data_IF_470331043851
#
_entry.id   IF_470331043851
#
_cell.length_a   1.000
_cell.length_b   1.000
_cell.length_c   1.000
_cell.angle_alpha   90.00
_cell.angle_beta   90.00
_cell.angle_gamma   90.00
#
_symmetry.space_group_name_H-M   'P 1'
#
loop_
_entity.id
_entity.type
_entity.pdbx_description
1 polymer ?
#
# COMPACT_ATOMS: atom_id res chain seq x y z
N UNK A 1 -18.40 -15.01 -83.22
CA UNK A 1 -17.63 -15.61 -82.80
C UNK A 1 -17.03 -14.47 -81.84
N UNK A 2 -17.84 -13.99 -80.61
CA UNK A 2 -16.84 -13.31 -79.83
C UNK A 2 -16.56 -14.51 -78.30
N UNK A 3 -14.93 -14.66 -77.89
CA UNK A 3 -14.86 -15.13 -76.87
C UNK A 3 -14.31 -14.10 -75.95
N UNK A 4 -15.51 -14.18 -74.97
CA UNK A 4 -15.39 -13.43 -73.75
C UNK A 4 -14.59 -14.02 -72.75
N UNK A 5 -13.04 -13.52 -72.22
CA UNK A 5 -12.39 -13.64 -71.37
C UNK A 5 -12.75 -13.40 -69.87
N UNK A 6 -12.96 -14.63 -68.94
CA UNK A 6 -13.18 -14.43 -67.81
C UNK A 6 -12.54 -13.63 -66.74
N UNK A 7 -12.94 -12.68 -66.30
CA UNK A 7 -12.33 -11.85 -65.52
C UNK A 7 -11.93 -12.59 -63.82
N UNK A 8 -10.66 -12.77 -63.70
CA UNK A 8 -9.93 -13.26 -62.61
C UNK A 8 -10.46 -12.23 -61.30
N UNK A 9 -11.33 -12.40 -60.67
CA UNK A 9 -11.78 -11.44 -59.32
C UNK A 9 -11.51 -12.40 -58.03
N UNK A 10 -9.95 -12.60 -58.21
CA UNK A 10 -9.92 -13.88 -57.14
C UNK A 10 -8.32 -13.02 -56.07
N UNK A 11 -7.87 -12.28 -55.99
CA UNK A 11 -6.50 -11.64 -56.02
C UNK A 11 -6.98 -10.94 -54.36
N UNK A 12 -8.24 -10.12 -54.11
CA UNK A 12 -8.64 -8.89 -53.56
C UNK A 12 -9.16 -9.67 -52.34
N UNK A 13 -10.07 -10.31 -52.32
CA UNK A 13 -10.89 -10.74 -51.18
C UNK A 13 -9.91 -11.43 -50.06
N UNK A 14 -9.15 -12.12 -50.48
CA UNK A 14 -8.01 -12.91 -49.62
C UNK A 14 -7.26 -11.84 -48.53
N UNK A 15 -6.66 -11.14 -49.20
CA UNK A 15 -5.81 -9.89 -48.56
C UNK A 15 -6.59 -8.78 -47.57
N UNK A 16 -7.89 -8.93 -47.88
CA UNK A 16 -8.95 -7.94 -46.94
C UNK A 16 -9.36 -8.96 -45.85
N UNK A 17 -9.37 -10.01 -46.03
CA UNK A 17 -9.81 -11.13 -44.99
C UNK A 17 -8.71 -11.17 -43.62
N UNK A 18 -6.81 -11.39 -44.39
CA UNK A 18 -6.37 -11.21 -43.58
C UNK A 18 -5.53 -9.66 -42.81
N UNK A 19 -5.98 -8.51 -43.03
CA UNK A 19 -5.80 -7.55 -42.53
C UNK A 19 -7.03 -7.62 -41.71
N UNK A 20 -8.46 -7.87 -41.88
CA UNK A 20 -9.66 -8.11 -40.71
C UNK A 20 -8.97 -9.05 -39.77
N UNK A 21 -8.60 -9.85 -40.04
CA UNK A 21 -8.06 -10.84 -39.04
C UNK A 21 -7.34 -10.39 -37.68
N UNK A 22 -5.93 -9.85 -38.68
CA UNK A 22 -4.77 -8.77 -38.10
C UNK A 22 -5.52 -7.96 -37.32
N UNK A 23 -6.65 -6.93 -37.91
CA UNK A 23 -7.11 -5.46 -37.08
C UNK A 23 -7.69 -6.26 -36.00
N UNK A 24 -8.96 -7.27 -36.01
CA UNK A 24 -9.37 -7.89 -34.92
C UNK A 24 -8.52 -8.71 -33.66
N UNK A 25 -7.78 -9.03 -34.04
CA UNK A 25 -6.73 -9.95 -33.23
C UNK A 25 -5.93 -8.26 -32.38
N UNK A 26 -5.83 -7.39 -32.97
CA UNK A 26 -5.40 -6.17 -32.33
C UNK A 26 -6.38 -5.73 -31.23
N UNK A 27 -7.50 -5.31 -32.00
CA UNK A 27 -8.38 -5.30 -30.65
C UNK A 27 -8.67 -5.84 -29.93
N UNK A 28 -8.73 -7.29 -29.88
CA UNK A 28 -8.92 -8.04 -28.71
C UNK A 28 -7.67 -8.20 -27.80
N UNK A 29 -6.78 -7.95 -28.27
CA UNK A 29 -5.76 -7.59 -27.47
C UNK A 29 -5.72 -6.07 -26.66
N UNK A 30 -6.52 -5.12 -27.19
CA UNK A 30 -6.33 -3.55 -26.73
C UNK A 30 -7.52 -3.98 -25.77
N UNK A 31 -8.57 -4.80 -25.99
CA UNK A 31 -9.42 -4.96 -25.05
C UNK A 31 -9.15 -5.61 -23.79
N UNK A 32 -8.48 -6.70 -24.23
CA UNK A 32 -8.20 -7.75 -22.73
C UNK A 32 -6.89 -6.38 -21.86
N UNK A 33 -6.18 -6.37 -22.52
CA UNK A 33 -4.97 -4.96 -22.23
C UNK A 33 -6.20 -4.60 -21.02
N UNK A 34 -7.49 -3.81 -21.61
CA UNK A 34 -7.87 -2.70 -20.63
C UNK A 34 -8.94 -3.56 -20.07
N UNK A 35 -9.12 -4.73 -19.24
CA UNK A 35 -9.90 -5.65 -18.47
C UNK A 35 -8.91 -5.36 -16.75
N UNK A 36 -7.58 -6.22 -18.04
CA UNK A 36 -6.36 -6.79 -16.91
C UNK A 36 -6.13 -5.27 -16.25
N UNK A 37 -5.95 -4.13 -16.67
CA UNK A 37 -5.74 -3.04 -16.39
C UNK A 37 -6.49 -2.91 -15.14
N UNK A 38 -8.04 -2.56 -15.78
CA UNK A 38 -9.07 -1.86 -14.88
C UNK A 38 -9.19 -3.18 -13.76
N UNK A 39 -8.61 -4.23 -13.42
CA UNK A 39 -8.83 -5.37 -12.42
C UNK A 39 -7.62 -4.74 -11.33
N UNK A 40 -6.37 -4.57 -11.50
CA UNK A 40 -5.53 -4.03 -11.15
C UNK A 40 -5.85 -2.69 -10.52
N UNK A 41 -6.32 -1.83 -11.26
CA UNK A 41 -6.93 -0.61 -10.87
C UNK A 41 -7.55 -1.04 -9.48
N UNK A 42 -9.36 -1.64 -9.53
CA UNK A 42 -9.65 -1.86 -8.59
C UNK A 42 -8.82 -2.84 -7.20
N UNK A 43 -8.48 -3.48 -7.73
CA UNK A 43 -7.36 -4.24 -6.05
C UNK A 43 -6.40 -2.86 -5.84
N UNK A 44 -5.88 -2.07 -6.19
CA UNK A 44 -5.17 -0.66 -5.84
C UNK A 44 -6.52 0.04 -5.23
N UNK A 45 -7.38 0.51 -5.20
CA UNK A 45 -8.36 1.44 -5.18
C UNK A 45 -9.29 0.57 -3.42
N UNK A 46 -9.03 -0.94 -3.81
CA UNK A 46 -9.63 -1.91 -2.81
C UNK A 46 -8.78 -0.96 -1.59
N UNK A 47 -7.27 -1.62 -1.75
CA UNK A 47 -6.10 -1.54 -0.94
C UNK A 47 -5.90 -0.11 -0.64
N UNK A 48 -6.49 1.13 -0.88
CA UNK A 48 -6.63 2.32 -0.36
C UNK A 48 -7.76 2.81 0.55
N UNK A 49 -8.90 2.29 0.16
CA UNK A 49 -10.08 2.11 0.85
C UNK A 49 -9.60 1.82 2.26
N UNK A 50 -9.04 0.47 2.24
CA UNK A 50 -8.69 -0.26 3.57
C UNK A 50 -7.40 0.40 4.29
N UNK A 51 -6.85 0.97 3.24
CA UNK A 51 -5.25 1.88 4.36
C UNK A 51 -6.14 2.76 5.15
N UNK A 52 -7.36 3.54 4.25
CA UNK A 52 -7.97 5.07 5.44
C UNK A 52 -8.73 3.93 5.76
N UNK A 53 -9.31 3.13 6.25
CA UNK A 53 -10.20 2.59 7.49
C UNK A 53 -9.37 2.68 8.77
N UNK A 54 -8.25 1.96 7.95
CA UNK A 54 -7.16 1.24 9.05
C UNK A 54 -6.51 3.10 10.17
N UNK A 55 -6.24 3.94 8.97
CA UNK A 55 -5.68 5.03 9.31
C UNK A 55 -6.79 5.74 10.29
N UNK A 56 -8.31 5.84 10.04
CA UNK A 56 -9.07 6.70 10.80
C UNK A 56 -9.39 5.62 12.13
N UNK A 57 -9.27 4.24 12.36
CA UNK A 57 -9.36 3.65 13.21
C UNK A 57 -8.52 4.03 14.61
N UNK A 58 -7.04 3.89 13.79
CA UNK A 58 -5.94 4.01 14.54
C UNK A 58 -5.94 5.40 15.06
N UNK A 59 -6.90 6.06 14.93
CA UNK A 59 -6.73 7.26 16.12
C UNK A 59 -6.65 6.60 17.71
N UNK A 60 -7.15 5.90 17.64
CA UNK A 60 -7.00 4.62 18.68
C UNK A 60 -6.10 4.53 19.55
N UNK A 61 -5.16 4.39 18.65
CA UNK A 61 -3.88 4.13 18.82
C UNK A 61 -2.98 4.55 19.71
N UNK A 62 -3.00 6.29 19.73
CA UNK A 62 -2.27 6.87 20.63
C UNK A 62 -2.07 6.25 22.31
N UNK A 63 -3.52 5.77 22.26
CA UNK A 63 -3.63 5.34 24.03
C UNK A 63 -2.77 4.02 23.89
N UNK A 64 -3.13 3.29 23.36
CA UNK A 64 -2.57 1.84 23.33
C UNK A 64 -1.10 2.01 23.48
N UNK A 65 -0.32 2.81 22.69
CA UNK A 65 1.18 2.94 22.81
C UNK A 65 1.53 3.81 23.85
N UNK A 66 0.69 4.69 24.53
CA UNK A 66 0.91 5.84 25.66
C UNK A 66 1.85 5.15 27.21
N UNK A 67 0.66 3.71 27.17
CA UNK A 67 1.29 3.49 28.37
C UNK A 67 1.79 1.80 28.52
N UNK A 68 2.67 1.47 26.94
CA UNK A 68 2.80 0.13 26.68
C UNK A 68 3.98 0.01 27.01
N UNK A 69 4.51 -1.46 27.30
CA UNK A 69 5.87 -1.51 27.21
C UNK A 69 6.59 -2.04 26.30
N UNK A 70 5.94 -2.03 25.18
CA UNK A 70 6.63 -2.18 23.69
C UNK A 70 5.44 -1.63 22.88
N UNK A 71 5.98 -0.19 23.01
CA UNK A 71 4.83 0.63 21.79
C UNK A 71 4.56 0.07 20.17
N UNK A 72 6.02 -0.11 19.82
CA UNK A 72 6.28 -0.32 18.88
C UNK A 72 5.26 -1.93 18.26
N UNK A 73 5.65 -3.16 19.26
CA UNK A 73 4.58 -4.25 18.87
C UNK A 73 3.31 -3.97 19.14
N UNK A 74 2.75 -3.49 20.47
CA UNK A 74 1.28 -2.63 19.98
C UNK A 74 0.60 -2.29 18.81
N UNK A 75 1.35 -0.97 18.09
CA UNK A 75 0.93 -0.67 17.55
C UNK A 75 0.99 -1.55 16.03
N UNK A 76 1.92 -1.74 16.01
CA UNK A 76 2.05 -3.19 14.57
C UNK A 76 0.26 -3.95 14.79
N UNK A 77 0.66 -5.04 15.76
CA UNK A 77 -0.33 -5.28 15.79
C UNK A 77 -1.83 -5.18 15.76
N UNK A 78 -2.19 -3.94 16.15
CA UNK A 78 -3.33 -3.41 16.52
C UNK A 78 -3.23 -2.86 14.74
N UNK A 79 -2.92 -2.68 14.03
CA UNK A 79 -3.04 -2.39 12.31
C UNK A 79 -3.02 -3.96 11.89
N UNK A 80 -2.63 -4.87 12.50
CA UNK A 80 -2.65 -6.38 11.43
C UNK A 80 -4.03 -6.64 12.35
N UNK A 81 -4.82 -6.56 13.43
CA UNK A 81 -6.01 -6.94 13.65
C UNK A 81 -7.26 -5.55 12.81
N UNK A 82 -6.87 -4.94 12.20
CA UNK A 82 -7.51 -3.79 12.13
C UNK A 82 -7.62 -4.31 10.06
N UNK A 83 -6.31 -4.71 9.47
CA UNK A 83 -6.55 -5.03 8.30
C UNK A 83 -7.07 -6.46 8.39
N UNK A 84 -7.29 -7.30 9.31
CA UNK A 84 -8.11 -8.43 9.33
C UNK A 84 -9.37 -8.69 9.60
N UNK A 85 -9.39 -7.68 10.11
CA UNK A 85 -11.50 -7.04 10.31
C UNK A 85 -11.67 -6.26 9.13
N UNK A 86 -11.02 -5.61 8.73
CA UNK A 86 -11.43 -4.78 6.94
C UNK A 86 -11.03 -6.16 5.99
N UNK A 87 -11.48 -7.43 6.43
CA UNK A 87 -11.04 -8.51 5.14
C UNK A 87 -9.81 -8.71 4.33
N UNK A 88 -8.99 -8.06 4.49
CA UNK A 88 -7.85 -7.43 3.65
C UNK A 88 -6.98 -9.25 3.40
N UNK A 89 -6.47 -9.07 1.99
CA UNK A 89 -6.15 -10.18 1.45
C UNK A 89 -4.52 -9.77 1.03
N UNK A 90 -3.86 -10.13 0.81
CA UNK A 90 -2.58 -10.09 0.39
C UNK A 90 -1.28 -10.01 1.56
N UNK A 91 -0.31 -9.32 1.15
CA UNK A 91 0.72 -9.25 1.76
C UNK A 91 0.92 -7.27 2.69
N UNK A 92 1.07 -7.56 3.55
CA UNK A 92 1.17 -6.20 4.51
C UNK A 92 2.83 -5.99 4.99
N UNK A 93 3.43 -5.22 4.97
CA UNK A 93 4.52 -4.71 5.37
C UNK A 93 4.24 -3.46 6.33
N UNK A 94 4.54 -3.50 7.82
CA UNK A 94 3.85 -2.42 8.63
C UNK A 94 5.35 -1.99 9.42
N UNK A 95 5.59 -0.80 9.61
CA UNK A 95 6.94 -0.26 10.58
C UNK A 95 6.54 0.84 11.65
N UNK A 96 6.90 0.71 12.30
CA UNK A 96 7.01 1.61 13.92
C UNK A 96 8.14 2.02 14.17
N UNK A 97 8.22 3.27 14.10
CA UNK A 97 9.01 3.88 14.24
C UNK A 97 9.24 5.07 15.53
N UNK A 98 10.01 5.26 16.62
CA UNK A 98 9.77 6.61 17.87
C UNK A 98 11.00 7.30 17.72
N UNK A 99 10.78 8.79 18.06
CA UNK A 99 12.08 9.41 17.97
C UNK A 99 12.39 9.62 19.34
N UNK A 100 14.16 9.45 19.61
CA UNK A 100 14.16 9.50 20.74
C UNK A 100 13.87 10.66 22.11
N UNK A 101 14.37 10.85 22.88
CA UNK A 101 14.37 12.08 23.72
C UNK A 101 14.83 13.05 23.12
N UNK A 102 16.19 12.77 22.22
CA UNK A 102 16.97 13.77 22.22
C UNK A 102 16.44 14.58 21.49
N UNK A 103 15.49 14.38 20.05
CA UNK A 103 14.95 14.56 19.11
C UNK A 103 13.23 14.56 19.59
N UNK A 104 12.95 14.32 20.57
CA UNK A 104 11.41 14.16 20.61
C UNK A 104 11.57 15.45 21.93
N UNK A 105 12.29 15.73 22.81
CA UNK A 105 12.06 16.41 24.32
C UNK A 105 11.83 15.58 25.14
N UNK A 106 11.99 15.84 26.18
CA UNK A 106 11.93 14.93 27.42
C UNK A 106 10.08 14.90 28.26
N UNK A 107 9.50 15.85 27.49
CA UNK A 107 8.41 15.60 28.01
C UNK A 107 6.93 15.41 26.47
N UNK A 108 7.80 14.71 25.62
CA UNK A 108 7.24 14.74 24.39
C UNK A 108 7.40 13.30 23.79
N UNK A 109 6.61 12.23 22.93
CA UNK A 109 6.92 11.19 22.46
C UNK A 109 6.25 11.43 20.77
N UNK A 110 7.02 11.37 19.58
CA UNK A 110 6.51 11.57 18.21
C UNK A 110 7.11 10.30 17.83
N UNK A 111 6.04 9.44 17.71
CA UNK A 111 6.10 7.85 16.88
C UNK A 111 5.60 8.19 15.45
N UNK A 112 5.13 7.35 14.67
CA UNK A 112 4.30 7.40 13.73
C UNK A 112 4.85 5.72 13.16
N UNK A 113 3.66 5.10 11.88
CA UNK A 113 3.22 4.20 11.56
C UNK A 113 3.36 4.06 9.99
N UNK A 114 4.21 3.26 9.37
CA UNK A 114 4.10 2.85 7.85
C UNK A 114 3.26 1.82 8.06
N UNK A 115 2.92 1.67 6.41
CA UNK A 115 1.82 0.73 6.39
C UNK A 115 2.05 0.94 4.53
N UNK A 116 2.40 -0.75 3.91
CA UNK A 116 2.43 -0.97 2.81
C UNK A 116 1.76 -2.36 2.30
N UNK A 117 0.81 -2.22 1.49
CA UNK A 117 -0.37 -3.09 1.00
C UNK A 117 0.76 -3.34 0.05
N UNK A 118 0.65 -4.86 -0.77
CA UNK A 118 0.90 -5.34 -1.79
C UNK A 118 0.24 -6.35 -2.25
N UNK A 119 -1.04 -6.83 -3.35
CA UNK A 119 -1.74 -7.95 -3.64
C UNK A 119 -1.40 -8.09 -5.48
N UNK A 120 -1.60 -9.54 -5.17
CA UNK A 120 -1.15 -10.21 -6.45
C UNK A 120 -2.37 -10.20 -7.27
N UNK A 121 -2.80 -9.86 -8.50
CA UNK A 121 -4.14 -9.93 -9.16
C UNK A 121 -3.65 -10.75 -10.58
N UNK A 122 -4.22 -11.59 -10.21
CA UNK A 122 -4.17 -12.49 -11.50
C UNK A 122 -4.43 -11.87 -12.87
N UNK A 123 -4.03 -12.02 -14.19
CA UNK A 123 -3.86 -11.19 -15.11
C UNK A 123 -4.93 -12.88 -16.26
N UNK A 124 -5.56 -11.99 -17.49
CA UNK A 124 -6.36 -12.76 -18.15
C UNK A 124 -5.57 -13.15 -19.60
N UNK A 125 -5.33 -11.39 -20.14
CA UNK A 125 -4.73 -11.15 -21.74
C UNK A 125 -3.30 -11.10 -21.43
N UNK A 126 -2.58 -10.70 -20.20
CA UNK A 126 -1.23 -10.19 -20.24
C UNK A 126 -0.56 -11.85 -19.84
N UNK A 127 -1.30 -12.53 -19.23
CA UNK A 127 -0.68 -13.79 -19.52
C UNK A 127 0.05 -14.52 -20.95
N UNK A 128 -0.96 -13.67 -21.84
CA UNK A 128 -0.58 -14.22 -23.20
C UNK A 128 1.05 -14.06 -23.58
N UNK A 129 0.99 -12.63 -23.05
CA UNK A 129 2.24 -11.73 -23.42
C UNK A 129 3.24 -12.74 -22.05
N UNK A 130 3.08 -13.40 -21.47
CA UNK A 130 3.95 -14.03 -20.27
C UNK A 130 4.13 -13.33 -18.60
N UNK A 131 2.91 -12.36 -18.43
CA UNK A 131 3.00 -11.99 -17.37
C UNK A 131 1.24 -12.65 -16.78
N UNK A 132 2.02 -13.05 -15.57
CA UNK A 132 0.62 -14.00 -14.83
C UNK A 132 -0.09 -13.46 -14.11
N UNK A 133 0.80 -12.23 -13.64
CA UNK A 133 0.13 -11.42 -12.52
C UNK A 133 0.34 -9.82 -12.32
N UNK A 134 -0.35 -9.09 -11.88
CA UNK A 134 0.09 -7.81 -11.77
C UNK A 134 0.45 -7.24 -10.31
N UNK A 135 1.12 -6.65 -9.53
CA UNK A 135 1.18 -6.33 -8.20
C UNK A 135 0.52 -5.44 -7.67
N UNK A 136 -0.70 -4.59 -7.29
CA UNK A 136 -0.99 -3.86 -6.75
C UNK A 136 -0.28 -3.07 -5.35
N UNK A 137 0.15 -2.06 -5.64
CA UNK A 137 0.61 -1.90 -3.96
C UNK A 137 0.02 -0.22 -3.64
N UNK A 138 -0.09 0.16 -2.64
CA UNK A 138 -0.60 1.00 -1.44
C UNK A 138 0.23 1.28 -0.51
N UNK A 139 0.50 2.58 -0.03
CA UNK A 139 0.87 2.78 1.71
C UNK A 139 0.50 3.71 2.12
N UNK A 140 0.41 4.06 3.61
CA UNK A 140 0.54 4.99 4.00
C UNK A 140 0.54 5.15 4.97
N UNK A 141 1.02 6.11 5.36
CA UNK A 141 2.00 7.07 6.95
C UNK A 141 0.97 8.06 7.65
N UNK A 142 1.03 7.27 9.21
CA UNK A 142 0.90 8.47 10.08
C UNK A 142 1.15 8.44 11.51
N UNK A 143 1.11 9.71 11.89
CA UNK A 143 2.32 9.82 13.01
C UNK A 143 1.39 10.19 14.16
N UNK A 144 2.03 9.30 15.50
CA UNK A 144 1.08 9.26 16.34
C UNK A 144 2.06 10.21 17.24
N UNK A 145 1.40 11.08 18.34
CA UNK A 145 1.41 11.97 19.11
C UNK A 145 0.48 11.31 20.65
N UNK A 146 1.48 10.57 21.97
CA UNK A 146 0.58 9.78 22.50
C UNK A 146 0.23 10.62 23.86
N UNK A 147 0.73 11.64 23.84
CA UNK A 147 1.20 13.10 24.95
C UNK A 147 0.70 14.77 24.57
N UNK A 148 -0.37 15.26 25.34
CA UNK A 148 0.14 16.49 25.04
C UNK A 148 0.43 17.42 26.44
N UNK A 149 0.43 16.73 27.61
CA UNK A 149 1.10 17.55 29.12
C UNK A 149 1.28 16.31 29.75
N UNK A 150 2.31 16.74 30.69
CA UNK A 150 2.72 15.72 31.84
C UNK A 150 3.84 14.73 31.62
N UNK A 151 3.95 14.19 32.84
CA UNK A 151 5.17 13.24 32.70
C UNK A 151 4.78 12.35 31.92
N UNK A 152 5.81 11.90 31.08
CA UNK A 152 5.85 11.27 29.76
C UNK A 152 6.40 9.83 30.03
N UNK A 153 5.62 8.62 29.78
CA UNK A 153 5.91 7.43 30.21
C UNK A 153 7.09 6.97 28.91
N UNK A 154 8.35 6.80 29.01
CA UNK A 154 8.76 6.07 27.98
C UNK A 154 9.75 4.70 28.43
N UNK A 155 9.27 4.20 27.62
CA UNK A 155 9.99 2.15 27.97
C UNK A 155 11.41 2.19 27.95
N UNK A 156 11.98 1.57 28.06
CA UNK A 156 13.59 1.15 27.80
C UNK A 156 13.84 0.61 26.34
N UNK A 157 12.60 -0.15 25.83
CA UNK A 157 12.85 -0.41 24.29
C UNK A 157 11.52 -0.01 24.08
N UNK A 158 11.46 1.13 22.93
CA UNK A 158 10.16 1.09 22.05
C UNK A 158 9.68 -0.02 21.39
N UNK A 159 10.77 -0.76 20.80
CA UNK A 159 9.89 -1.48 19.90
C UNK A 159 9.81 -0.81 18.66
N UNK A 160 10.95 -0.43 18.16
CA UNK A 160 11.44 0.36 16.40
C UNK A 160 12.00 -1.21 15.76
N UNK A 161 10.60 -0.99 14.61
CA UNK A 161 10.98 -2.60 14.00
C UNK A 161 9.74 -2.37 12.56
N UNK A 162 9.74 -3.53 11.97
CA UNK A 162 8.74 -4.14 11.03
C UNK A 162 8.44 -5.15 11.42
N UNK A 163 6.77 -5.55 10.88
CA UNK A 163 6.06 -6.53 10.97
C UNK A 163 5.87 -7.13 9.80
N UNK A 164 5.99 -7.80 8.45
CA UNK A 164 5.45 -8.53 7.82
C UNK A 164 4.22 -9.59 7.86
N UNK A 165 3.29 -9.57 7.25
CA UNK A 165 2.42 -10.34 7.62
C UNK A 165 1.85 -10.97 6.60
N UNK A 166 1.16 -12.02 6.29
CA UNK A 166 0.62 -12.18 4.95
C UNK A 166 -1.17 -12.61 5.55
N UNK A 167 -2.17 -12.44 4.50
CA UNK A 167 -3.26 -12.60 4.61
C UNK A 167 -4.21 -13.08 3.33
N UNK A 168 -4.91 -13.74 4.24
CA UNK A 168 -6.11 -14.88 2.78
C UNK A 168 -7.45 -14.75 3.58
N UNK A 169 -8.45 -13.66 3.35
CA UNK A 169 -9.74 -13.03 3.46
C UNK A 169 -9.59 -12.90 4.60
N UNK A 170 -9.05 -12.17 5.20
CA UNK A 170 -8.85 -11.44 6.76
C UNK A 170 -8.44 -12.23 7.68
N UNK A 171 -7.44 -13.84 7.42
CA UNK A 171 -6.83 -14.16 8.21
C UNK A 171 -5.41 -14.06 7.72
N UNK A 172 -4.90 -14.00 9.24
CA UNK A 172 -3.09 -13.99 9.06
C UNK A 172 -2.59 -15.44 8.59
N UNK A 173 -1.96 -15.45 7.82
CA UNK A 173 -1.59 -16.68 6.91
C UNK A 173 0.27 -17.10 7.08
N UNK A 174 0.73 -15.44 7.52
CA UNK A 174 2.17 -16.00 8.04
C UNK A 174 2.20 -14.46 8.53
N UNK A 175 3.49 -15.05 8.92
CA UNK A 175 3.80 -13.52 10.43
C UNK A 175 5.33 -13.60 10.32
N UNK A 176 6.04 -11.95 10.66
CA UNK A 176 7.74 -12.25 11.13
C UNK A 176 7.76 -10.66 11.19
N UNK A 177 7.96 -10.99 12.58
CA UNK A 177 8.64 -9.66 13.35
C UNK A 177 9.95 -8.93 13.18
N UNK A 178 10.32 -8.20 12.90
CA UNK A 178 11.96 -7.61 12.90
C UNK A 178 12.15 -5.89 13.66
N UNK A 179 13.00 -6.74 14.55
CA UNK A 179 13.09 -5.33 15.47
C UNK A 179 14.62 -4.86 14.72
N UNK A 180 14.68 -3.47 14.54
CA UNK A 180 15.57 -2.39 13.85
C UNK A 180 15.70 -1.24 14.57
N UNK A 181 16.96 -0.58 14.04
CA UNK A 181 17.45 0.71 14.75
C UNK A 181 16.56 1.60 13.84
N UNK A 182 15.98 2.84 14.58
CA UNK A 182 15.41 4.44 13.96
C UNK A 182 16.30 4.46 12.86
N UNK A 183 17.08 4.41 12.23
CA UNK A 183 18.01 4.67 10.88
C UNK A 183 17.78 3.33 9.79
N UNK A 184 17.01 2.32 10.21
CA UNK A 184 16.58 1.33 9.02
C UNK A 184 15.05 1.87 8.76
N UNK A 185 14.34 2.65 9.81
CA UNK A 185 13.06 3.10 9.28
C UNK A 185 13.02 3.72 7.81
N UNK A 186 11.75 3.39 6.84
CA UNK A 186 11.68 4.09 5.60
C UNK A 186 12.10 5.29 5.91
N UNK A 187 12.85 5.99 5.08
CA UNK A 187 13.25 7.29 5.02
C UNK A 187 11.53 8.43 4.93
N UNK A 188 10.63 8.01 4.35
CA UNK A 188 9.44 8.22 4.69
C UNK A 188 8.63 8.66 5.70
N UNK A 189 8.98 7.61 6.77
CA UNK A 189 8.70 7.04 7.76
C UNK A 189 9.21 8.30 8.75
N UNK A 190 10.48 8.15 8.60
CA UNK A 190 11.29 9.56 9.52
C UNK A 190 11.00 10.84 9.39
N UNK A 191 10.92 10.79 8.19
CA UNK A 191 10.78 12.71 7.79
C UNK A 191 9.54 12.98 8.11
N UNK A 192 8.02 11.89 8.04
CA UNK A 192 6.87 12.32 8.71
C UNK A 192 6.91 12.66 10.54
N UNK A 193 7.58 11.53 10.79
CA UNK A 193 8.13 11.86 12.37
C UNK A 193 8.69 13.05 12.82
N UNK A 194 9.53 13.32 12.28
CA UNK A 194 10.43 14.42 12.23
C UNK A 194 9.71 15.97 12.17
N UNK A 195 8.96 15.86 11.24
CA UNK A 195 8.45 16.88 10.64
C UNK A 195 6.54 17.22 11.86
N UNK A 196 6.32 16.07 12.15
CA UNK A 196 5.46 16.66 13.26
C UNK A 196 5.98 16.67 14.87
N UNK A 197 7.31 16.60 14.98
CA UNK A 197 8.18 16.49 16.02
C UNK A 197 8.81 18.50 15.93
N UNK A 198 9.18 18.54 14.75
CA UNK A 198 9.47 20.34 14.31
C UNK A 198 7.95 20.62 14.70
N UNK A 199 7.02 20.76 14.25
CA UNK A 199 5.61 21.43 13.67
C UNK A 199 5.36 22.26 15.11
N UNK A 200 5.30 21.41 16.51
CA UNK A 200 5.14 21.91 17.54
C UNK A 200 6.01 22.77 18.46
N UNK A 201 7.29 23.49 17.53
CA UNK A 201 8.24 24.46 17.79
C UNK A 201 8.24 25.33 17.64
N UNK A 202 7.01 25.51 16.47
CA UNK A 202 6.98 27.04 15.59
C UNK A 202 5.60 27.38 16.40
N UNK A 203 6.24 28.87 17.03
CA UNK A 203 5.18 29.72 17.82
C UNK A 203 4.01 29.96 16.88
N UNK A 204 2.92 29.28 17.45
CA UNK A 204 1.71 30.34 16.52
C UNK A 204 1.64 31.51 16.44
N UNK A 205 2.13 31.03 15.25
CA UNK A 205 1.79 33.11 14.39
C UNK A 205 0.26 33.43 14.62
N UNK A 206 -0.46 34.15 15.87
CA UNK A 206 -1.62 34.26 16.34
C UNK A 206 -2.05 35.60 15.31
N UNK A 207 -2.84 35.11 14.68
CA UNK A 207 -3.60 36.59 13.73
C UNK A 207 -3.56 37.50 15.00
N UNK A 208 -3.71 38.55 14.72
CA UNK A 208 -3.86 39.75 15.13
C UNK A 208 -4.70 40.43 14.37
#
# INVERSE_FOLDING_TARGET
>A
MASGKPLRASGLSGQVAVVFIVALACLLIAVGLGVDASTAYSAKTGQEAVLEAVRQSSLGMSNAVKYSENPGHEAREEVVELLSDNGYTGAAEIWYAELPESDSGANDRYAGVYVKLSNDTPTTFLKLAGRDKLTARSTAIWTIHPYSTGNVYRPADVGNGSLEATFEDGTVTGRKETAARLADAPAALLDAVRDAASSKGAPDSGES
#
